data_IF_124632805575
#
_entry.id   IF_124632805575
#
_cell.length_a   1.000
_cell.length_b   1.000
_cell.length_c   1.000
_cell.angle_alpha   90.00
_cell.angle_beta   90.00
_cell.angle_gamma   90.00
#
_symmetry.space_group_name_H-M   'P 1'
#
loop_
_entity.id
_entity.type
_entity.pdbx_description
1 polymer ?
#
# COMPACT_ATOMS: atom_id res chain seq x y z
N UNK A 1 -35.44 63.55 -26.39
CA UNK A 1 -36.83 62.54 -26.08
C UNK A 1 -36.36 62.08 -25.17
N UNK A 2 -37.27 62.14 -23.66
CA UNK A 2 -38.79 62.65 -23.85
C UNK A 2 -39.28 61.88 -22.67
N UNK A 3 -39.52 62.05 -21.59
CA UNK A 3 -40.80 62.16 -20.86
C UNK A 3 -40.25 62.12 -19.60
N UNK A 4 -40.79 63.59 -18.79
CA UNK A 4 -41.97 63.31 -18.02
C UNK A 4 -41.53 62.90 -16.43
N UNK A 5 -41.89 63.57 -15.16
CA UNK A 5 -42.85 64.52 -15.02
C UNK A 5 -43.84 63.67 -14.42
N UNK A 6 -44.21 63.28 -12.83
CA UNK A 6 -45.49 64.40 -11.70
C UNK A 6 -45.53 63.69 -10.81
N UNK A 7 -45.70 64.25 -9.33
CA UNK A 7 -46.65 65.12 -9.16
C UNK A 7 -47.75 64.20 -9.20
N UNK A 8 -48.14 63.69 -7.56
CA UNK A 8 -48.65 63.97 -6.06
C UNK A 8 -49.41 63.23 -5.64
N UNK A 9 -49.43 63.13 -4.47
CA UNK A 9 -49.37 64.48 -2.97
C UNK A 9 -48.99 63.49 -1.53
N UNK A 10 -49.05 64.01 -0.57
CA UNK A 10 -48.82 65.04 0.41
C UNK A 10 -50.56 64.83 1.10
N UNK A 11 -50.31 65.55 2.23
CA UNK A 11 -51.39 65.86 3.36
C UNK A 11 -52.11 64.15 3.92
N UNK A 12 -52.23 64.35 5.22
CA UNK A 12 -52.62 65.50 6.07
C UNK A 12 -52.66 65.49 7.54
N UNK A 13 -51.84 65.77 8.58
CA UNK A 13 -51.94 67.03 9.32
C UNK A 13 -52.36 67.49 10.63
N UNK A 14 -51.56 67.43 11.65
CA UNK A 14 -52.16 68.28 12.90
C UNK A 14 -51.88 67.98 13.92
N UNK A 15 -51.42 68.36 15.10
CA UNK A 15 -51.12 70.00 15.07
C UNK A 15 -49.87 70.41 16.15
N UNK A 16 -49.35 71.38 16.06
CA UNK A 16 -48.34 72.40 17.17
C UNK A 16 -49.07 72.57 18.46
N UNK A 17 -48.75 72.60 19.50
CA UNK A 17 -48.67 74.14 19.99
C UNK A 17 -47.24 73.69 21.44
N UNK A 18 -47.16 74.96 22.10
CA UNK A 18 -45.42 75.47 22.17
C UNK A 18 -45.35 76.06 23.99
N UNK A 19 -44.57 75.61 24.54
CA UNK A 19 -44.09 76.30 25.77
C UNK A 19 -44.22 75.98 27.25
N UNK A 20 -43.64 75.75 27.93
CA UNK A 20 -43.21 76.02 29.25
C UNK A 20 -44.58 76.48 30.06
N UNK A 21 -44.86 75.55 30.80
CA UNK A 21 -44.98 76.45 32.01
C UNK A 21 -44.44 75.25 34.00
N UNK A 22 -44.23 75.75 34.84
CA UNK A 22 -43.62 75.39 35.86
C UNK A 22 -44.06 74.37 36.29
N UNK A 23 -43.03 73.08 37.34
CA UNK A 23 -42.94 72.92 38.49
C UNK A 23 -44.46 71.99 39.40
N UNK A 24 -43.94 71.12 40.20
CA UNK A 24 -44.83 70.54 41.24
C UNK A 24 -45.88 69.31 41.17
N UNK A 25 -45.62 68.17 41.71
CA UNK A 25 -46.56 66.97 42.30
C UNK A 25 -47.09 66.39 41.22
N UNK A 26 -47.11 64.99 40.63
CA UNK A 26 -47.35 63.95 42.15
C UNK A 26 -45.90 63.36 41.86
N UNK A 27 -45.85 62.40 42.97
CA UNK A 27 -44.53 61.19 42.55
C UNK A 27 -45.32 59.81 42.58
N UNK A 28 -44.34 59.15 41.59
CA UNK A 28 -44.64 57.67 41.78
C UNK A 28 -42.97 56.98 41.44
N UNK A 29 -42.59 56.28 41.99
CA UNK A 29 -41.39 55.32 42.36
C UNK A 29 -40.73 55.28 40.88
N UNK A 30 -39.39 55.71 40.67
CA UNK A 30 -38.45 54.88 40.31
C UNK A 30 -38.04 54.13 41.02
N UNK A 31 -38.30 52.78 41.71
CA UNK A 31 -37.51 51.82 42.22
C UNK A 31 -36.12 51.34 41.28
N UNK A 32 -35.33 52.07 41.80
CA UNK A 32 -34.05 52.05 41.63
C UNK A 32 -33.56 50.96 42.64
N UNK A 33 -33.40 49.52 42.50
CA UNK A 33 -32.97 48.84 43.69
C UNK A 33 -31.62 48.68 43.07
N UNK A 34 -30.67 49.48 43.58
CA UNK A 34 -29.18 49.41 44.04
C UNK A 34 -29.14 48.14 44.61
N UNK A 35 -28.73 46.95 44.26
CA UNK A 35 -28.08 45.63 44.96
C UNK A 35 -27.05 46.31 45.73
N UNK A 36 -27.30 46.21 46.75
CA UNK A 36 -25.34 46.77 47.91
C UNK A 36 -24.89 45.15 47.85
N UNK A 37 -24.53 45.19 46.98
CA UNK A 37 -23.36 43.92 47.03
C UNK A 37 -22.21 44.36 48.06
N UNK A 38 -21.90 44.17 49.29
CA UNK A 38 -20.64 44.48 49.31
C UNK A 38 -20.16 42.98 49.42
N UNK A 39 -19.29 42.82 48.26
CA UNK A 39 -17.87 42.27 48.04
C UNK A 39 -17.21 42.09 49.11
N UNK A 40 -17.68 40.72 49.96
CA UNK A 40 -16.23 41.25 51.16
C UNK A 40 -14.62 40.51 50.17
N UNK A 41 -13.75 40.73 50.66
CA UNK A 41 -12.17 40.35 50.18
C UNK A 41 -12.30 38.92 49.59
N UNK A 42 -12.74 38.15 50.56
CA UNK A 42 -12.99 36.92 50.11
C UNK A 42 -13.85 36.19 48.94
N UNK A 43 -15.14 37.12 48.70
CA UNK A 43 -15.68 36.67 47.81
C UNK A 43 -15.01 37.43 46.25
N UNK A 44 -14.39 38.77 46.59
CA UNK A 44 -13.53 38.68 45.25
C UNK A 44 -12.15 38.35 44.74
N UNK A 45 -11.71 37.66 45.79
CA UNK A 45 -10.60 36.62 45.89
C UNK A 45 -10.81 35.90 45.15
N UNK A 46 -12.55 34.85 45.74
CA UNK A 46 -12.89 33.46 45.07
C UNK A 46 -13.69 33.80 43.62
N UNK A 47 -14.12 34.86 43.03
CA UNK A 47 -13.81 35.11 41.76
C UNK A 47 -12.99 35.54 41.39
N UNK A 48 -11.98 36.13 41.41
CA UNK A 48 -10.31 36.48 40.81
C UNK A 48 -9.74 34.93 40.77
N UNK A 49 -9.87 33.92 41.63
CA UNK A 49 -8.87 32.62 41.45
C UNK A 49 -10.07 31.82 39.94
N UNK A 50 -11.01 32.24 39.89
CA UNK A 50 -12.44 31.03 39.16
C UNK A 50 -11.90 31.66 37.75
N UNK A 51 -11.73 32.95 37.94
CA UNK A 51 -11.41 33.49 36.37
C UNK A 51 -9.73 33.60 35.74
N UNK A 52 -8.85 33.92 36.88
CA UNK A 52 -7.80 33.25 36.56
C UNK A 52 -7.64 31.79 36.50
N UNK A 53 -7.98 30.89 36.76
CA UNK A 53 -8.25 29.36 36.79
C UNK A 53 -9.15 28.96 35.39
N UNK A 54 -10.02 29.54 34.85
CA UNK A 54 -11.02 29.73 33.33
C UNK A 54 -10.08 30.44 32.29
N UNK A 55 -9.41 30.80 33.05
CA UNK A 55 -8.07 32.00 31.67
C UNK A 55 -6.99 30.87 31.78
N UNK A 56 -6.52 30.15 32.63
CA UNK A 56 -5.30 29.67 32.48
C UNK A 56 -5.71 28.25 31.87
N UNK A 57 -6.57 27.74 31.86
CA UNK A 57 -7.39 26.33 31.60
C UNK A 57 -7.71 27.10 29.99
N UNK A 58 -8.35 28.33 30.00
CA UNK A 58 -8.67 28.22 28.25
C UNK A 58 -7.55 28.86 27.71
N UNK A 59 -6.77 29.88 27.83
CA UNK A 59 -5.23 30.06 27.25
C UNK A 59 -4.71 29.18 26.63
N UNK A 60 -4.69 27.92 27.86
CA UNK A 60 -4.01 26.14 27.71
C UNK A 60 -4.55 25.44 26.45
N UNK A 61 -6.19 25.85 26.31
CA UNK A 61 -6.47 25.48 25.11
C UNK A 61 -6.63 26.14 24.08
N UNK A 62 -6.83 27.57 23.90
CA UNK A 62 -6.87 28.21 22.64
C UNK A 62 -5.14 28.33 22.47
N UNK A 63 -4.75 28.18 23.15
CA UNK A 63 -2.71 28.52 22.05
C UNK A 63 -2.74 26.77 21.72
N UNK A 64 -3.35 25.68 21.40
CA UNK A 64 -3.30 24.61 20.93
C UNK A 64 -2.76 24.44 19.72
N UNK A 65 -1.84 24.53 18.97
CA UNK A 65 -1.45 24.08 17.68
C UNK A 65 -2.29 22.73 16.87
N UNK A 66 -2.69 22.63 16.05
CA UNK A 66 -3.60 21.76 15.66
C UNK A 66 -2.77 21.12 14.15
N UNK A 67 -2.82 19.86 14.79
CA UNK A 67 -1.80 18.69 13.80
C UNK A 67 -2.43 18.04 13.34
N UNK A 68 -2.50 17.14 12.34
CA UNK A 68 -3.43 16.67 11.52
C UNK A 68 -3.39 15.61 10.51
N UNK A 69 -3.24 14.12 10.89
CA UNK A 69 -2.38 13.55 11.04
C UNK A 69 -3.00 12.23 9.13
N UNK A 70 -4.00 12.87 9.01
CA UNK A 70 -4.89 12.42 7.74
C UNK A 70 -3.24 13.68 6.37
N UNK A 71 -3.34 14.61 7.26
CA UNK A 71 -2.24 15.50 5.85
C UNK A 71 -0.49 15.22 6.50
N UNK A 72 -0.86 15.03 7.11
CA UNK A 72 1.09 14.99 7.81
C UNK A 72 1.35 13.48 6.69
N UNK A 73 0.57 12.33 6.85
CA UNK A 73 1.21 10.92 6.65
C UNK A 73 0.01 10.79 5.41
N UNK A 74 1.07 9.78 4.53
CA UNK A 74 0.50 9.43 3.58
C UNK A 74 0.37 7.66 3.93
N UNK A 75 -0.84 6.97 4.14
CA UNK A 75 -0.72 5.51 4.30
C UNK A 75 -0.38 4.67 3.40
N UNK A 76 -0.02 3.87 3.21
CA UNK A 76 -0.08 2.47 1.62
C UNK A 76 -0.36 1.35 2.15
N UNK A 77 -0.33 0.21 1.53
CA UNK A 77 -0.39 -0.93 1.87
C UNK A 77 0.86 -1.49 0.88
N UNK A 78 1.61 -2.46 1.12
CA UNK A 78 2.63 -2.74 0.16
C UNK A 78 3.02 -4.03 0.82
N UNK A 79 3.37 -4.73 -0.89
CA UNK A 79 3.28 -6.23 -0.68
C UNK A 79 2.22 -6.69 -1.60
N UNK A 80 2.11 -8.15 -1.48
CA UNK A 80 1.04 -9.34 -1.82
C UNK A 80 -0.69 -9.48 -1.21
N UNK A 81 -1.37 -10.67 -1.70
CA UNK A 81 -2.63 -11.06 -0.85
C UNK A 81 -1.89 -11.95 0.28
N UNK A 82 -0.72 -12.02 0.53
CA UNK A 82 -0.16 -12.65 1.76
C UNK A 82 0.70 -12.31 2.32
N UNK A 83 1.14 -11.41 1.74
CA UNK A 83 2.53 -10.24 2.61
C UNK A 83 2.20 -9.09 2.88
N UNK A 84 1.61 -8.76 2.55
CA UNK A 84 0.63 -7.14 2.85
C UNK A 84 1.11 -6.47 4.18
N UNK A 85 1.63 -5.78 4.21
CA UNK A 85 1.41 -4.64 5.45
C UNK A 85 1.66 -3.56 5.35
N UNK A 86 0.99 -2.38 6.53
CA UNK A 86 0.80 -1.13 6.02
C UNK A 86 2.02 -0.15 6.39
N UNK A 87 2.51 0.40 5.19
CA UNK A 87 3.43 1.32 5.63
C UNK A 87 2.76 3.33 5.45
N UNK A 88 3.98 3.68 5.92
CA UNK A 88 3.68 5.18 6.35
C UNK A 88 4.90 6.22 5.81
N UNK A 89 4.11 7.15 4.83
CA UNK A 89 5.28 8.03 4.26
C UNK A 89 4.54 9.10 4.82
N UNK A 90 5.90 10.20 5.12
CA UNK A 90 5.68 11.84 5.09
C UNK A 90 5.57 12.22 3.89
N UNK A 91 4.00 13.14 4.49
CA UNK A 91 3.38 13.85 2.82
C UNK A 91 4.62 15.01 3.17
N UNK A 92 5.71 15.21 1.99
CA UNK A 92 6.88 15.91 1.61
C UNK A 92 6.60 17.06 1.41
N UNK A 93 4.97 17.38 0.75
CA UNK A 93 4.32 19.02 0.42
C UNK A 93 3.65 19.59 1.20
N UNK A 94 3.47 18.88 2.48
CA UNK A 94 3.17 19.64 3.80
C UNK A 94 4.04 19.73 4.26
N UNK A 95 5.44 19.39 4.46
CA UNK A 95 6.58 19.42 5.40
C UNK A 95 7.43 20.59 4.70
N UNK A 96 7.39 20.64 3.44
CA UNK A 96 7.91 21.95 2.49
C UNK A 96 7.43 23.64 3.07
N UNK A 97 6.12 23.03 3.56
CA UNK A 97 5.16 24.63 3.14
C UNK A 97 4.77 24.64 5.02
N UNK A 98 5.75 23.84 6.17
CA UNK A 98 5.96 23.95 7.41
C UNK A 98 7.20 24.77 7.48
N UNK A 99 8.33 24.37 6.49
CA UNK A 99 9.53 24.83 6.61
C UNK A 99 9.38 26.44 6.03
N UNK A 100 9.05 26.62 5.02
CA UNK A 100 8.80 27.80 4.18
C UNK A 100 8.43 28.66 5.20
N UNK A 101 7.52 28.40 6.30
CA UNK A 101 6.71 29.28 7.08
C UNK A 101 7.85 29.59 8.64
N UNK A 102 8.25 30.17 8.54
CA UNK A 102 9.37 30.67 9.08
C UNK A 102 9.00 31.30 10.56
N UNK A 103 7.13 30.77 11.12
CA UNK A 103 6.67 31.43 12.47
C UNK A 103 6.80 30.86 13.51
N UNK A 104 6.27 30.88 14.53
CA UNK A 104 6.88 30.04 16.61
C UNK A 104 5.63 28.88 16.19
N UNK A 105 4.79 29.01 15.18
CA UNK A 105 3.46 27.76 15.31
C UNK A 105 4.39 26.85 14.36
N UNK A 106 4.50 27.26 13.03
CA UNK A 106 4.91 26.47 11.99
C UNK A 106 6.55 25.46 12.48
N UNK A 107 7.28 26.31 13.07
CA UNK A 107 8.45 25.32 14.19
C UNK A 107 7.48 24.44 14.35
N UNK A 108 7.26 24.71 15.87
CA UNK A 108 6.35 23.79 16.79
C UNK A 108 5.85 22.51 16.32
N UNK A 109 5.10 22.95 15.12
CA UNK A 109 4.89 21.54 14.26
C UNK A 109 5.72 20.65 13.51
N UNK A 110 7.12 21.23 13.25
CA UNK A 110 7.99 20.33 12.80
C UNK A 110 8.91 19.97 13.81
N UNK A 111 9.28 20.86 14.99
CA UNK A 111 9.68 19.70 16.01
C UNK A 111 9.23 19.04 16.85
N UNK A 112 7.76 18.71 16.46
CA UNK A 112 7.42 17.60 17.01
C UNK A 112 7.01 16.66 16.09
N UNK A 113 7.23 16.77 14.79
CA UNK A 113 6.77 15.95 13.75
C UNK A 113 8.49 14.81 13.71
N UNK A 114 9.63 15.77 13.65
CA UNK A 114 10.90 15.40 13.72
C UNK A 114 10.92 14.54 14.73
N UNK A 115 10.60 14.89 15.98
CA UNK A 115 10.80 14.31 17.12
C UNK A 115 10.38 13.20 18.01
N UNK A 116 8.91 12.84 17.33
CA UNK A 116 8.19 12.09 17.71
C UNK A 116 8.16 10.83 17.53
N UNK A 117 8.17 9.54 18.24
CA UNK A 117 8.45 7.94 17.53
C UNK A 117 6.83 8.15 16.82
N UNK A 118 6.33 7.90 15.68
CA UNK A 118 5.35 7.71 15.47
C UNK A 118 5.32 6.46 14.30
N UNK A 119 4.14 5.30 15.86
CA UNK A 119 3.73 4.07 15.12
C UNK A 119 2.58 4.30 14.58
N UNK A 120 2.19 3.85 12.91
CA UNK A 120 1.10 2.95 12.91
C UNK A 120 0.55 2.19 13.09
N UNK A 121 -0.05 1.25 13.96
CA UNK A 121 -0.79 0.14 14.74
C UNK A 121 -2.11 0.16 13.75
N UNK A 122 -1.79 -1.64 13.33
CA UNK A 122 -3.42 -2.29 12.96
C UNK A 122 -3.43 -3.56 13.33
N UNK A 123 -4.56 -4.05 13.46
CA UNK A 123 -4.74 -5.68 13.81
C UNK A 123 -4.87 -6.29 12.35
N UNK A 124 -3.95 -7.46 12.58
CA UNK A 124 -3.98 -8.52 11.29
C UNK A 124 -3.85 -9.49 11.89
N UNK A 125 -5.39 -10.52 12.23
CA UNK A 125 -6.10 -11.72 12.44
C UNK A 125 -6.28 -12.30 11.35
N UNK A 126 -5.82 -11.86 9.79
CA UNK A 126 -5.32 -12.62 9.30
C UNK A 126 -5.22 -11.80 7.82
N UNK A 127 -4.02 -12.09 6.92
CA UNK A 127 -3.67 -11.51 5.63
C UNK A 127 -4.59 -10.47 5.07
N UNK A 128 -4.28 -9.45 4.65
CA UNK A 128 -5.30 -8.43 4.29
C UNK A 128 -5.73 -8.83 2.53
N UNK A 129 -7.13 -8.50 2.71
CA UNK A 129 -7.70 -8.77 1.03
C UNK A 129 -7.95 -7.52 0.26
N UNK A 130 -8.13 -7.11 -1.02
CA UNK A 130 -8.53 -6.30 -1.67
C UNK A 130 -10.09 -6.29 -1.43
N UNK A 131 -10.57 -5.13 -0.76
CA UNK A 131 -11.72 -4.61 -0.28
C UNK A 131 -11.78 -4.92 1.47
N UNK A 132 -10.90 -5.54 1.53
CA UNK A 132 -10.97 -5.07 3.11
C UNK A 132 -10.70 -3.29 3.86
N UNK A 133 -11.51 -3.37 5.10
CA UNK A 133 -10.81 -2.10 5.14
C UNK A 133 -10.11 -1.96 6.50
N UNK A 134 -9.06 -1.45 7.11
CA UNK A 134 -7.91 -1.69 7.84
C UNK A 134 -8.00 -0.21 9.07
N UNK A 135 -8.49 -0.37 9.98
CA UNK A 135 -8.55 0.66 11.34
C UNK A 135 -6.45 1.19 11.81
N UNK A 136 -6.42 1.81 11.24
CA UNK A 136 -4.67 2.72 11.53
C UNK A 136 -4.87 3.29 12.74
N UNK A 137 -4.04 2.53 13.88
CA UNK A 137 -4.02 3.64 15.06
C UNK A 137 -2.75 4.14 15.30
N UNK A 138 -2.26 5.49 15.18
CA UNK A 138 -1.03 6.26 15.82
C UNK A 138 -0.78 6.28 16.80
N UNK A 139 0.17 5.48 17.41
CA UNK A 139 0.58 5.86 19.11
C UNK A 139 1.93 7.12 18.69
N UNK A 140 1.65 8.08 19.50
CA UNK A 140 2.69 9.52 19.66
C UNK A 140 3.05 9.41 20.87
N UNK A 141 3.98 10.71 21.02
CA UNK A 141 4.18 10.83 22.67
C UNK A 141 3.36 11.87 22.88
N UNK A 142 2.32 11.37 23.82
CA UNK A 142 1.15 12.34 24.62
C UNK A 142 1.93 13.48 25.40
N UNK A 143 3.36 13.12 26.15
CA UNK A 143 4.23 14.57 26.72
C UNK A 143 4.63 15.30 26.13
N UNK A 144 5.32 15.05 24.89
CA UNK A 144 5.75 15.76 23.97
C UNK A 144 5.02 16.68 23.25
N UNK A 145 3.75 16.24 22.65
CA UNK A 145 2.45 16.85 22.45
C UNK A 145 1.81 18.14 23.13
N UNK A 146 1.76 17.39 24.93
CA UNK A 146 1.48 18.60 25.70
C UNK A 146 2.75 19.96 25.63
N UNK A 147 3.93 19.27 25.98
CA UNK A 147 5.26 20.11 26.06
C UNK A 147 4.83 21.27 24.52
N UNK A 148 4.90 20.92 23.55
CA UNK A 148 5.07 21.66 22.79
C UNK A 148 3.82 22.58 22.06
N UNK A 149 2.32 22.16 22.99
CA UNK A 149 1.25 23.07 22.73
C UNK A 149 0.72 22.42 21.37
N UNK A 150 0.48 21.11 21.39
CA UNK A 150 -0.38 20.53 20.20
C UNK A 150 -1.22 19.62 20.53
N UNK A 151 -2.16 19.90 19.47
CA UNK A 151 -3.64 19.00 19.87
C UNK A 151 -3.40 18.64 18.49
N UNK A 152 -3.67 16.83 18.52
CA UNK A 152 -3.61 15.96 17.40
C UNK A 152 -5.18 15.37 17.03
N UNK A 153 -5.13 15.71 15.83
CA UNK A 153 -6.49 15.15 15.09
C UNK A 153 -6.46 14.06 14.15
N UNK A 154 -7.37 13.39 13.88
CA UNK A 154 -7.29 12.02 13.10
C UNK A 154 -6.28 10.80 13.15
N UNK A 155 -5.86 10.55 15.02
CA UNK A 155 -5.25 9.74 15.29
C UNK A 155 -5.41 8.22 14.69
N UNK A 156 -6.79 7.97 14.35
CA UNK A 156 -7.41 6.80 13.49
C UNK A 156 -7.42 7.39 12.17
N UNK A 157 -7.33 6.49 11.34
CA UNK A 157 -7.52 6.56 10.06
C UNK A 157 -8.35 5.23 9.58
N UNK A 158 -9.43 5.12 8.59
CA UNK A 158 -9.82 3.84 8.04
C UNK A 158 -9.00 4.17 6.59
N UNK A 159 -8.48 3.24 5.85
CA UNK A 159 -8.09 2.72 4.61
C UNK A 159 -8.70 1.71 4.37
N UNK A 160 -9.33 1.93 2.91
CA UNK A 160 -9.54 0.91 2.34
C UNK A 160 -8.73 0.15 1.25
N UNK A 161 -8.19 -1.26 1.34
CA UNK A 161 -7.25 -1.97 0.86
C UNK A 161 -8.03 -2.21 -0.69
N UNK A 162 -6.96 -1.57 -1.39
CA UNK A 162 -7.21 -1.74 -2.99
C UNK A 162 -5.84 -1.91 -3.88
N UNK A 163 -5.60 -2.95 -4.83
CA UNK A 163 -4.64 -2.66 -5.56
C UNK A 163 -3.41 -3.47 -5.46
N UNK A 164 -4.25 -4.61 -3.95
CA UNK A 164 -2.97 -6.08 -3.71
C UNK A 164 -2.96 -6.87 -4.83
N UNK A 165 -1.50 -7.18 -5.26
CA UNK A 165 -0.89 -8.10 -6.08
C UNK A 165 -1.47 -9.33 -5.57
N UNK A 166 -2.21 -10.73 -6.14
CA UNK A 166 -2.85 -11.91 -5.78
C UNK A 166 -1.76 -12.49 -6.31
N UNK A 167 -1.33 -13.40 -5.48
CA UNK A 167 -0.57 -14.52 -5.45
C UNK A 167 -1.72 -16.22 -6.25
N UNK A 168 -1.33 -16.37 -7.09
CA UNK A 168 -2.25 -17.40 -8.13
C UNK A 168 -2.24 -18.89 -7.32
N UNK A 169 -3.64 -19.09 -7.70
CA UNK A 169 -3.64 -20.61 -6.31
C UNK A 169 -4.19 -21.56 -7.50
N UNK A 170 -5.09 -21.05 -8.38
CA UNK A 170 -5.65 -22.00 -9.15
C UNK A 170 -5.94 -21.69 -10.71
N UNK A 171 -5.93 -22.19 -11.44
CA UNK A 171 -5.71 -22.26 -13.19
C UNK A 171 -6.37 -21.55 -13.76
N UNK A 172 -7.43 -20.98 -13.10
CA UNK A 172 -9.01 -20.08 -13.60
C UNK A 172 -8.61 -18.70 -13.15
N UNK A 173 -7.74 -18.64 -12.34
CA UNK A 173 -7.63 -17.00 -11.96
C UNK A 173 -6.52 -15.92 -12.40
N UNK A 174 -6.00 -16.64 -13.52
CA UNK A 174 -5.32 -15.62 -14.95
C UNK A 174 -5.53 -16.18 -16.03
N UNK A 175 -5.69 -15.68 -17.05
CA UNK A 175 -5.56 -16.02 -18.60
C UNK A 175 -4.39 -16.38 -19.37
N UNK A 176 -4.45 -17.11 -19.88
CA UNK A 176 -3.63 -17.98 -20.66
C UNK A 176 -2.64 -18.49 -20.27
N UNK A 177 -2.87 -19.20 -18.64
CA UNK A 177 -1.23 -19.78 -18.18
C UNK A 177 -0.53 -20.59 -19.34
N UNK A 178 -1.15 -21.03 -20.19
CA UNK A 178 -0.44 -21.81 -20.63
C UNK A 178 0.61 -21.51 -21.87
N UNK A 179 0.16 -20.62 -22.32
CA UNK A 179 0.87 -19.98 -23.33
C UNK A 179 1.64 -18.98 -22.35
N UNK A 180 1.78 -18.34 -21.52
CA UNK A 180 2.58 -18.22 -20.52
C UNK A 180 3.48 -19.06 -20.20
N UNK A 181 3.86 -19.85 -19.52
CA UNK A 181 4.67 -20.67 -18.99
C UNK A 181 5.44 -21.64 -20.75
N UNK A 182 4.60 -22.03 -21.87
CA UNK A 182 4.62 -22.32 -23.11
C UNK A 182 5.72 -20.94 -23.43
N UNK A 183 6.02 -19.75 -23.34
CA UNK A 183 6.60 -18.67 -23.56
C UNK A 183 8.08 -18.48 -22.79
N UNK A 184 7.77 -19.00 -21.34
CA UNK A 184 8.78 -18.85 -20.52
C UNK A 184 9.39 -20.19 -21.26
N UNK A 185 9.38 -20.80 -21.35
CA UNK A 185 9.83 -22.92 -21.21
C UNK A 185 10.48 -22.24 -22.86
N UNK A 186 9.95 -21.53 -23.73
CA UNK A 186 10.72 -21.49 -25.19
C UNK A 186 12.03 -20.31 -24.76
N UNK A 187 12.08 -19.27 -24.34
CA UNK A 187 12.67 -18.42 -23.77
C UNK A 187 13.95 -18.67 -22.95
N UNK A 188 13.71 -19.97 -22.16
CA UNK A 188 14.95 -20.37 -20.99
C UNK A 188 15.27 -21.41 -22.24
N UNK A 189 14.70 -22.40 -23.48
CA UNK A 189 15.61 -22.95 -24.44
C UNK A 189 16.36 -22.12 -25.13
N UNK A 190 16.05 -20.94 -25.17
CA UNK A 190 16.71 -20.07 -26.46
C UNK A 190 18.24 -19.60 -25.93
N UNK A 191 18.10 -19.23 -24.26
CA UNK A 191 19.25 -18.90 -22.97
C UNK A 191 20.01 -19.83 -23.03
N UNK A 192 19.55 -21.28 -23.38
CA UNK A 192 20.34 -22.65 -23.27
C UNK A 192 21.64 -22.68 -24.53
N UNK A 193 21.06 -21.90 -25.50
CA UNK A 193 21.37 -22.04 -26.39
C UNK A 193 22.83 -20.84 -26.94
N UNK A 194 22.61 -19.80 -25.94
CA UNK A 194 22.95 -18.49 -26.08
C UNK A 194 24.04 -18.38 -25.16
N UNK A 195 23.83 -19.47 -24.24
CA UNK A 195 24.77 -18.89 -23.24
C UNK A 195 26.90 -19.31 -23.63
N UNK A 196 27.41 -18.65 -23.08
CA UNK A 196 28.94 -18.35 -23.64
C UNK A 196 29.69 -19.39 -22.80
N UNK A 197 29.12 -20.50 -22.06
CA UNK A 197 29.58 -21.94 -21.30
C UNK A 197 29.52 -22.72 -22.76
N UNK A 198 29.05 -22.12 -24.01
CA UNK A 198 28.62 -23.37 -25.04
C UNK A 198 30.71 -22.98 -25.80
N UNK A 199 31.58 -23.94 -25.13
CA UNK A 199 32.61 -24.27 -25.67
C UNK A 199 32.28 -24.66 -27.09
N UNK A 200 33.20 -25.03 -28.03
CA UNK A 200 33.53 -25.73 -29.34
C UNK A 200 32.39 -27.26 -28.87
N UNK A 201 33.11 -27.83 -28.38
CA UNK A 201 32.51 -28.88 -27.91
C UNK A 201 30.67 -29.45 -27.55
N UNK A 202 30.71 -28.25 -26.73
CA UNK A 202 29.13 -27.86 -26.05
C UNK A 202 28.22 -27.90 -27.20
N UNK A 203 28.76 -27.22 -29.33
CA UNK A 203 27.52 -27.71 -29.74
C UNK A 203 27.10 -29.43 -30.46
N UNK A 204 27.49 -30.26 -29.40
CA UNK A 204 27.30 -31.31 -29.09
C UNK A 204 26.19 -32.19 -28.65
N UNK A 205 25.61 -31.09 -27.92
CA UNK A 205 24.60 -31.38 -26.93
C UNK A 205 23.15 -30.49 -27.92
N UNK A 206 21.91 -31.23 -27.99
CA UNK A 206 20.60 -30.83 -28.32
C UNK A 206 19.90 -30.86 -27.75
N UNK A 207 19.16 -29.27 -27.38
CA UNK A 207 18.13 -29.40 -25.97
C UNK A 207 17.03 -29.21 -26.73
N UNK A 208 16.13 -29.75 -26.46
CA UNK A 208 14.41 -29.82 -27.03
C UNK A 208 13.50 -29.45 -25.74
N UNK A 209 12.60 -28.80 -25.75
CA UNK A 209 11.40 -28.55 -24.66
C UNK A 209 10.33 -29.53 -25.33
N UNK A 210 9.74 -30.26 -24.36
CA UNK A 210 8.74 -31.27 -24.53
C UNK A 210 7.41 -30.61 -24.47
N UNK A 211 6.43 -31.67 -24.72
CA UNK A 211 5.22 -30.69 -25.08
C UNK A 211 4.24 -30.50 -23.70
N UNK A 212 4.13 -31.35 -22.57
CA UNK A 212 3.47 -31.42 -21.76
C UNK A 212 3.88 -30.41 -20.17
N UNK A 213 2.99 -29.54 -20.07
CA UNK A 213 3.04 -28.66 -18.91
C UNK A 213 2.53 -28.89 -18.06
N UNK A 214 2.79 -29.16 -16.52
CA UNK A 214 2.39 -29.83 -15.27
C UNK A 214 2.06 -28.83 -14.26
N UNK A 215 1.37 -29.02 -13.46
CA UNK A 215 0.90 -28.38 -12.44
C UNK A 215 0.68 -28.52 -10.93
N UNK A 216 0.94 -28.50 -10.25
CA UNK A 216 -0.23 -28.29 -8.38
C UNK A 216 0.23 -27.30 -7.67
N UNK A 217 -0.94 -27.32 -6.42
CA UNK A 217 -0.60 -26.32 -5.17
C UNK A 217 0.87 -26.80 -4.60
N UNK A 218 1.66 -26.01 -4.31
CA UNK A 218 2.71 -26.27 -3.12
C UNK A 218 1.92 -26.39 -1.53
N UNK A 219 2.72 -26.65 -0.21
CA UNK A 219 2.66 -26.48 1.15
C UNK A 219 1.67 -25.49 1.65
N UNK A 220 1.67 -23.69 0.68
CA UNK A 220 1.21 -22.74 0.79
C UNK A 220 -0.15 -22.56 -0.14
N UNK A 221 -0.73 -23.49 -0.98
CA UNK A 221 -1.85 -23.62 -1.65
C UNK A 221 -0.97 -22.29 -3.10
N UNK A 222 -0.42 -22.24 -3.15
CA UNK A 222 0.72 -21.54 -4.65
C UNK A 222 0.13 -22.53 -5.54
N UNK A 223 0.53 -22.38 -7.09
CA UNK A 223 0.60 -22.92 -7.84
C UNK A 223 1.86 -22.85 -8.53
N UNK A 224 2.54 -24.24 -8.95
CA UNK A 224 4.06 -24.67 -8.85
C UNK A 224 3.47 -24.91 -10.58
N UNK A 225 4.32 -25.21 -11.23
CA UNK A 225 4.38 -25.07 -12.77
C UNK A 225 5.38 -26.32 -12.80
N UNK A 226 5.46 -27.08 -13.75
CA UNK A 226 6.66 -28.02 -14.87
C UNK A 226 6.52 -28.05 -15.72
N UNK A 227 7.78 -27.80 -16.07
CA UNK A 227 8.01 -28.10 -17.55
C UNK A 227 9.48 -28.76 -17.72
N UNK A 228 9.30 -29.28 -19.27
CA UNK A 228 10.77 -30.21 -19.35
C UNK A 228 11.42 -29.97 -20.20
N UNK A 229 12.77 -29.94 -20.42
CA UNK A 229 13.73 -29.77 -21.64
C UNK A 229 14.66 -31.18 -21.51
N UNK A 230 14.47 -31.78 -23.11
CA UNK A 230 15.59 -33.08 -22.78
C UNK A 230 16.65 -32.41 -23.76
N UNK A 231 17.81 -32.99 -22.84
CA UNK A 231 19.27 -32.83 -23.69
C UNK A 231 19.72 -34.37 -24.88
N UNK A 232 19.97 -34.31 -25.40
CA UNK A 232 20.71 -35.65 -26.52
C UNK A 232 22.17 -35.31 -26.78
N UNK A 233 23.16 -35.88 -26.20
CA UNK A 233 24.53 -36.18 -26.64
C UNK A 233 24.61 -36.69 -28.10
N UNK A 234 25.13 -35.68 -29.03
CA UNK A 234 25.34 -36.25 -30.62
C UNK A 234 26.18 -37.10 -30.75
N UNK A 235 27.30 -37.21 -29.30
CA UNK A 235 28.26 -37.87 -29.72
C UNK A 235 28.03 -39.26 -30.07
N UNK A 236 28.36 -40.12 -31.18
CA UNK A 236 28.75 -41.53 -31.33
C UNK A 236 29.55 -41.91 -30.77
N UNK A 237 29.15 -42.86 -29.75
CA UNK A 237 30.22 -43.32 -28.90
C UNK A 237 31.25 -44.95 -30.35
N UNK A 238 32.20 -44.29 -30.19
CA UNK A 238 33.05 -44.98 -30.86
C UNK A 238 34.44 -46.23 -30.08
N UNK A 239 34.04 -47.38 -30.83
CA UNK A 239 35.05 -48.77 -29.86
C UNK A 239 35.97 -48.60 -31.76
N UNK A 240 36.74 -49.24 -30.52
CA UNK A 240 38.11 -49.69 -31.51
C UNK A 240 37.90 -50.97 -31.83
N UNK A 241 37.22 -51.82 -33.03
CA UNK A 241 37.28 -53.21 -33.21
C UNK A 241 38.30 -53.43 -34.27
N UNK A 242 39.41 -54.42 -33.47
CA UNK A 242 40.31 -55.18 -34.41
C UNK A 242 39.36 -55.87 -35.50
N UNK A 243 40.06 -55.78 -36.66
CA UNK A 243 39.70 -56.28 -38.26
C UNK A 243 41.01 -57.08 -38.59
N UNK A 244 40.78 -57.42 -40.04
CA UNK A 244 41.89 -58.70 -40.38
C UNK A 244 42.42 -57.59 -41.68
N UNK A 245 42.74 -55.81 -41.55
CA UNK A 245 43.44 -55.14 -41.98
C UNK A 245 43.45 -54.05 -40.70
N UNK A 246 43.69 -54.46 -39.47
CA UNK A 246 44.09 -53.06 -38.49
C UNK A 246 43.02 -53.06 -37.42
N UNK A 247 42.92 -52.17 -37.10
CA UNK A 247 42.01 -51.62 -36.14
C UNK A 247 41.03 -50.40 -36.76
N UNK A 248 39.74 -50.84 -36.65
CA UNK A 248 38.78 -50.01 -37.26
C UNK A 248 37.87 -49.34 -36.28
N UNK A 249 37.63 -47.95 -36.33
CA UNK A 249 36.94 -47.36 -35.22
C UNK A 249 35.42 -47.71 -36.11
N UNK A 250 34.67 -48.34 -34.72
CA UNK A 250 32.74 -48.85 -35.67
C UNK A 250 32.30 -47.55 -34.69
N UNK A 251 30.98 -47.55 -34.72
CA UNK A 251 29.86 -46.88 -34.04
C UNK A 251 29.10 -47.61 -33.11
N UNK A 252 29.24 -47.62 -32.06
CA UNK A 252 28.91 -48.45 -30.97
C UNK A 252 27.83 -48.80 -30.08
N UNK A 253 27.12 -47.43 -30.45
CA UNK A 253 26.21 -47.01 -29.68
C UNK A 253 25.68 -45.95 -30.81
N UNK A 254 23.98 -45.47 -30.03
CA UNK A 254 22.83 -44.37 -30.68
C UNK A 254 23.90 -43.20 -29.64
N UNK A 255 23.56 -41.98 -30.56
CA UNK A 255 23.40 -40.96 -29.88
C UNK A 255 22.05 -41.10 -28.74
N UNK A 256 22.55 -40.72 -27.36
CA UNK A 256 21.14 -41.88 -26.34
C UNK A 256 21.53 -41.85 -24.88
N UNK A 257 21.98 -40.81 -24.03
CA UNK A 257 21.85 -40.01 -22.67
C UNK A 257 20.69 -38.73 -22.87
N UNK A 258 19.61 -39.15 -23.03
CA UNK A 258 18.45 -38.34 -23.36
C UNK A 258 17.91 -37.81 -21.66
N UNK A 259 18.99 -36.55 -20.75
CA UNK A 259 18.52 -36.58 -19.74
C UNK A 259 17.87 -35.63 -20.00
N UNK A 260 16.44 -35.59 -19.10
CA UNK A 260 15.50 -34.94 -19.05
C UNK A 260 14.95 -33.88 -18.13
N UNK A 261 15.55 -33.03 -17.93
CA UNK A 261 15.39 -31.75 -17.04
C UNK A 261 14.18 -31.11 -16.61
N UNK A 262 13.84 -31.30 -15.69
CA UNK A 262 12.30 -30.46 -14.94
C UNK A 262 13.03 -28.75 -14.61
N UNK A 263 12.30 -28.06 -14.99
CA UNK A 263 12.35 -26.39 -14.81
C UNK A 263 10.71 -26.53 -14.15
N UNK A 264 10.78 -25.12 -12.98
CA UNK A 264 10.51 -25.10 -12.18
C UNK A 264 9.53 -23.41 -12.15
N UNK A 265 8.35 -23.22 -12.30
CA UNK A 265 7.61 -22.17 -12.57
C UNK A 265 6.86 -21.97 -11.70
N UNK A 266 7.03 -21.22 -10.17
CA UNK A 266 6.19 -20.86 -9.02
C UNK A 266 5.90 -18.80 -8.67
N UNK A 267 5.70 -19.14 -7.61
CA UNK A 267 5.61 -17.57 -7.16
C UNK A 267 4.58 -16.53 -8.27
N UNK A 268 4.22 -17.02 -9.07
CA UNK A 268 3.16 -16.10 -9.38
C UNK A 268 2.17 -15.50 -9.03
N UNK A 269 2.78 -13.71 -9.34
CA UNK A 269 1.73 -12.83 -9.08
C UNK A 269 0.84 -11.86 -9.73
N UNK A 270 -0.25 -11.48 -9.77
CA UNK A 270 -1.43 -11.11 -10.87
C UNK A 270 -1.48 -9.71 -10.25
N UNK A 271 -1.56 -8.81 -11.33
CA UNK A 271 -2.19 -7.39 -10.89
C UNK A 271 -3.71 -7.37 -10.70
N UNK A 272 -4.36 -6.32 -10.24
CA UNK A 272 -5.64 -6.01 -10.23
C UNK A 272 -6.32 -6.29 -11.71
N UNK A 273 -6.13 -6.86 -13.00
CA UNK A 273 -6.69 -6.80 -14.25
C UNK A 273 -6.47 -8.32 -14.20
N UNK A 274 -5.98 -8.99 -13.67
CA UNK A 274 -5.51 -10.39 -13.49
C UNK A 274 -4.15 -10.67 -14.16
N UNK A 275 -3.44 -9.59 -14.88
CA UNK A 275 -2.56 -9.63 -15.63
C UNK A 275 -1.09 -10.49 -14.41
N UNK A 276 -0.46 -11.28 -15.28
CA UNK A 276 1.35 -11.82 -14.45
C UNK A 276 2.18 -10.99 -14.34
N UNK A 277 2.44 -10.25 -13.23
CA UNK A 277 3.53 -8.83 -12.81
C UNK A 277 4.97 -9.73 -12.44
N UNK A 278 4.78 -11.01 -12.35
CA UNK A 278 5.92 -11.87 -11.90
C UNK A 278 5.69 -13.33 -11.40
N UNK A 279 7.39 -14.10 -11.54
CA UNK A 279 7.02 -15.30 -11.48
C UNK A 279 8.64 -15.37 -10.85
N UNK A 280 8.70 -16.49 -9.81
CA UNK A 280 10.14 -17.71 -9.87
C UNK A 280 10.71 -18.26 -10.97
N UNK A 281 11.59 -18.89 -11.71
CA UNK A 281 12.07 -19.48 -12.90
C UNK A 281 12.73 -20.48 -11.85
N UNK A 282 12.97 -22.01 -11.51
CA UNK A 282 13.96 -22.68 -10.87
C UNK A 282 14.50 -23.59 -11.92
N UNK A 283 15.43 -23.62 -12.22
CA UNK A 283 16.43 -24.33 -13.10
C UNK A 283 16.92 -25.82 -12.40
N UNK A 284 17.03 -26.26 -13.71
CA UNK A 284 17.48 -27.86 -13.30
C UNK A 284 16.54 -28.67 -11.90
N UNK A 285 15.49 -28.21 -11.44
CA UNK A 285 15.39 -29.23 -10.23
C UNK A 285 15.45 -30.57 -9.48
N UNK A 286 15.02 -31.15 -11.20
CA UNK A 286 15.12 -32.67 -11.20
C UNK A 286 16.00 -33.07 -12.39
N UNK A 287 16.74 -34.26 -12.47
CA UNK A 287 17.19 -35.10 -14.00
C UNK A 287 16.02 -36.14 -13.89
N UNK A 288 15.84 -36.72 -15.05
CA UNK A 288 15.38 -37.89 -15.06
C UNK A 288 15.81 -38.66 -16.23
N UNK A 289 15.68 -40.03 -16.14
CA UNK A 289 16.44 -40.78 -17.41
C UNK A 289 15.77 -40.83 -18.27
N UNK A 290 14.30 -40.80 -18.88
CA UNK A 290 13.39 -40.45 -19.91
C UNK A 290 12.29 -39.79 -19.97
N UNK A 291 11.52 -39.21 -20.83
CA UNK A 291 10.45 -38.37 -20.30
C UNK A 291 9.20 -39.27 -19.97
N UNK A 292 9.05 -40.68 -19.62
CA UNK A 292 7.90 -41.44 -19.70
C UNK A 292 8.41 -41.42 -17.97
N UNK A 293 9.26 -41.90 -17.41
CA UNK A 293 10.62 -41.74 -15.98
C UNK A 293 9.72 -40.31 -15.09
N UNK A 294 9.61 -39.03 -16.02
CA UNK A 294 9.28 -37.86 -15.77
C UNK A 294 7.98 -37.66 -15.42
N UNK A 295 7.16 -38.24 -16.77
CA UNK A 295 5.67 -38.12 -16.58
C UNK A 295 4.93 -39.42 -15.27
N UNK A 296 5.82 -40.44 -15.40
CA UNK A 296 5.52 -41.13 -13.79
C UNK A 296 5.82 -40.10 -12.78
N UNK A 297 6.89 -39.67 -12.60
CA UNK A 297 6.89 -39.07 -11.30
C UNK A 297 6.19 -37.74 -11.07
N UNK A 298 5.62 -37.29 -12.33
CA UNK A 298 4.84 -35.82 -11.92
C UNK A 298 3.22 -36.68 -11.85
N UNK A 299 3.14 -37.56 -11.94
CA UNK A 299 1.62 -38.64 -11.38
C UNK A 299 1.41 -39.01 -10.12
N UNK A 300 2.68 -39.60 -9.38
CA UNK A 300 3.12 -40.09 -7.89
C UNK A 300 3.31 -38.65 -7.25
N UNK A 301 3.67 -37.41 -7.82
CA UNK A 301 3.99 -36.60 -6.89
C UNK A 301 2.83 -35.24 -6.95
N UNK A 302 1.45 -36.26 -7.55
CA UNK A 302 0.06 -35.15 -7.61
C UNK A 302 -0.06 -34.29 -8.57
N UNK A 303 1.03 -34.21 -9.27
CA UNK A 303 0.99 -33.13 -10.11
C UNK A 303 -0.43 -33.73 -11.60
N UNK A 304 -0.63 -32.84 -11.92
CA UNK A 304 -1.72 -32.67 -13.14
C UNK A 304 -1.72 -32.08 -14.19
N UNK A 305 -2.14 -32.56 -15.44
CA UNK A 305 -1.49 -31.75 -16.74
C UNK A 305 -2.00 -30.40 -17.02
N UNK A 306 -1.67 -29.61 -17.54
CA UNK A 306 -2.21 -28.32 -18.07
C UNK A 306 -2.96 -28.52 -19.52
N UNK A 307 -3.75 -28.78 -20.12
CA UNK A 307 -4.45 -28.65 -21.49
C UNK A 307 -5.00 -27.07 -22.07
#
# INVERSE_FOLDING_TARGET
MNNRNNIENNHNNKQNHTNEQSQKSLNNKHDKKKFPIKWSPKILFGVIIIVFGLYYVGANYIFLENVDFSKVYTIRVEGDSEGAFISRTINTNYYSKLKEKKDKKSQRKLDFLNNVKIIPEYHVDRPFKNGDIADVEFKYDKKMAKKLKIRIRNTKLKIKIEGLQKVVKNINEAEDLKGFITKISQNTLEKLYDSPAVDADSKLIEYKLLPNIYYKQDNNGHLVFKYFISSNSKHLIKEKQKTSQGFKYINKGKAGISNVYAMEVKDLVLDKNSNITSYREDLFVKTYSSFEEAEEAMRELGYNLLY
#
